data_IF_523409591760
#
_entry.id   IF_523409591760
#
_cell.length_a   1.000
_cell.length_b   1.000
_cell.length_c   1.000
_cell.angle_alpha   90.00
_cell.angle_beta   90.00
_cell.angle_gamma   90.00
#
_symmetry.space_group_name_H-M   'P 1'
#
loop_
_entity.id
_entity.type
_entity.pdbx_description
1 polymer ?
#
# COMPACT_ATOMS: atom_id res chain seq x y z
N UNK A 1 45.77 24.02 15.25
CA UNK A 1 44.23 24.59 15.66
C UNK A 1 43.37 23.91 14.67
N UNK A 2 42.31 23.56 15.17
CA UNK A 2 40.81 23.24 15.15
C UNK A 2 40.60 22.09 14.15
N UNK A 3 40.57 20.75 14.83
CA UNK A 3 39.39 19.67 14.12
C UNK A 3 38.24 20.28 14.09
N UNK A 4 37.32 19.86 12.85
CA UNK A 4 36.41 19.73 12.95
C UNK A 4 35.65 18.81 12.64
N UNK A 5 34.80 18.53 14.35
CA UNK A 5 33.98 17.41 14.40
C UNK A 5 32.86 17.43 13.39
N UNK A 6 32.63 17.05 12.61
CA UNK A 6 30.92 17.28 12.20
C UNK A 6 30.01 16.01 13.12
N UNK A 7 29.72 17.14 14.04
CA UNK A 7 28.74 16.22 14.73
C UNK A 7 27.03 16.17 13.70
N UNK A 8 26.88 15.33 13.73
CA UNK A 8 25.83 14.87 13.04
C UNK A 8 24.61 14.83 14.20
N UNK A 9 24.21 15.75 13.62
CA UNK A 9 22.76 15.85 14.66
C UNK A 9 21.54 14.91 13.64
N UNK A 10 21.74 14.18 15.13
CA UNK A 10 20.54 12.74 15.10
C UNK A 10 19.54 13.47 14.63
N UNK A 11 18.77 13.75 13.49
CA UNK A 11 17.48 14.26 13.15
C UNK A 11 16.80 13.07 13.50
N UNK A 12 15.85 13.33 14.98
CA UNK A 12 14.82 12.74 15.61
C UNK A 12 13.79 12.89 14.71
N UNK A 13 13.83 12.33 13.79
CA UNK A 13 12.18 11.90 13.22
C UNK A 13 11.40 11.35 14.37
N UNK A 14 10.55 12.59 14.55
CA UNK A 14 9.39 12.08 15.76
C UNK A 14 8.22 11.49 15.45
N UNK A 15 8.25 9.97 15.28
CA UNK A 15 7.22 9.43 14.94
C UNK A 15 6.03 10.22 15.53
N UNK A 16 5.59 11.42 15.35
CA UNK A 16 4.26 12.40 15.68
C UNK A 16 3.01 11.90 14.74
N UNK A 17 2.23 10.34 15.19
CA UNK A 17 1.09 10.26 14.51
C UNK A 17 1.22 8.79 14.82
N UNK A 18 0.98 8.07 15.75
CA UNK A 18 0.04 7.01 16.03
C UNK A 18 -1.68 7.65 16.10
N UNK A 19 -2.12 8.20 15.57
CA UNK A 19 -3.35 8.46 14.84
C UNK A 19 -3.76 7.06 14.12
N UNK A 20 -4.04 6.29 14.83
CA UNK A 20 -4.67 4.98 13.94
C UNK A 20 -5.69 5.72 13.74
N UNK A 21 -6.49 5.58 12.30
CA UNK A 21 -8.03 5.53 12.16
C UNK A 21 -8.81 5.10 12.71
N UNK A 22 -8.82 5.27 13.91
CA UNK A 22 -9.81 4.80 14.85
C UNK A 22 -10.79 6.46 15.17
N UNK A 23 -11.96 6.19 14.53
CA UNK A 23 -13.06 6.53 14.88
C UNK A 23 -12.93 8.41 14.41
N UNK A 24 -13.74 8.65 13.14
CA UNK A 24 -14.22 9.97 13.10
C UNK A 24 -15.33 10.21 12.16
N UNK A 25 -16.58 10.39 12.34
CA UNK A 25 -17.88 11.24 11.73
C UNK A 25 -17.21 12.42 10.69
N UNK A 26 -17.33 12.29 9.37
CA UNK A 26 -18.13 14.05 8.83
C UNK A 26 -16.37 14.41 7.89
N UNK A 27 -16.98 13.82 6.62
CA UNK A 27 -16.76 15.58 5.44
C UNK A 27 -16.61 14.98 4.61
N UNK A 28 -17.17 15.12 3.30
CA UNK A 28 -17.65 14.37 1.93
C UNK A 28 -16.07 14.28 0.96
N UNK A 29 -15.03 15.20 1.50
CA UNK A 29 -13.67 14.78 0.45
C UNK A 29 -12.70 14.13 1.27
N UNK A 30 -12.75 14.05 2.03
CA UNK A 30 -12.10 12.90 3.44
C UNK A 30 -12.50 11.33 3.36
N UNK A 31 -14.00 11.36 2.40
CA UNK A 31 -14.58 10.37 2.76
C UNK A 31 -13.69 8.88 1.45
N UNK A 32 -13.23 9.09 0.63
CA UNK A 32 -12.64 8.26 -0.73
C UNK A 32 -11.29 8.42 0.00
N UNK A 33 -10.12 8.80 0.33
CA UNK A 33 -8.87 8.82 0.86
C UNK A 33 -9.19 7.81 2.14
N UNK A 34 -10.28 7.80 3.20
CA UNK A 34 -10.26 7.13 4.29
C UNK A 34 -11.02 5.56 3.93
N UNK A 35 -11.48 5.54 2.70
CA UNK A 35 -12.38 4.07 2.24
C UNK A 35 -10.97 3.84 1.60
N UNK A 36 -10.42 4.50 0.87
CA UNK A 36 -9.49 3.63 0.13
C UNK A 36 -8.57 3.06 1.45
N UNK A 37 -8.05 3.52 2.02
CA UNK A 37 -7.35 2.99 3.37
C UNK A 37 -7.56 2.38 4.48
N UNK A 38 -8.70 1.94 4.42
CA UNK A 38 -9.16 1.10 5.25
C UNK A 38 -9.64 -0.36 4.33
N UNK A 39 -9.59 -0.20 2.93
CA UNK A 39 -9.99 -0.94 1.75
C UNK A 39 -8.51 -1.72 1.75
N UNK A 40 -7.04 -0.73 1.73
CA UNK A 40 -5.86 -1.02 2.13
C UNK A 40 -5.53 -2.19 2.71
N UNK A 41 -5.89 -1.48 4.20
CA UNK A 41 -5.75 -2.53 5.26
C UNK A 41 -6.28 -3.45 5.31
N UNK A 42 -7.53 -4.08 4.90
CA UNK A 42 -8.39 -5.20 4.89
C UNK A 42 -8.11 -6.04 3.55
N UNK A 43 -7.41 -5.37 2.36
CA UNK A 43 -6.81 -5.98 1.77
C UNK A 43 -5.56 -6.78 2.12
N UNK A 44 -4.62 -5.80 2.96
CA UNK A 44 -3.19 -6.13 3.08
C UNK A 44 -3.67 -7.39 4.70
N UNK A 45 -4.38 -7.38 5.37
CA UNK A 45 -4.79 -8.02 6.71
C UNK A 45 -5.35 -9.73 5.62
N UNK A 46 -6.29 -9.69 4.74
CA UNK A 46 -6.47 -10.84 4.16
C UNK A 46 -5.80 -11.14 3.51
N UNK A 47 -4.11 -10.87 2.75
CA UNK A 47 -3.18 -10.96 2.52
C UNK A 47 -2.17 -11.98 3.22
N UNK A 48 -2.17 -11.27 4.21
CA UNK A 48 -1.51 -11.98 5.45
C UNK A 48 -2.29 -13.60 5.94
N UNK A 49 -3.35 -13.32 5.56
CA UNK A 49 -4.86 -14.84 6.06
C UNK A 49 -4.75 -15.74 5.38
N UNK A 50 -4.37 -15.47 4.00
CA UNK A 50 -4.32 -16.41 2.64
C UNK A 50 -3.42 -17.72 3.37
N UNK A 51 -4.51 -18.91 3.44
CA UNK A 51 -3.88 -20.24 4.13
C UNK A 51 -4.27 -20.92 2.15
N UNK A 52 -5.04 -20.37 1.29
CA UNK A 52 -5.26 -21.39 0.19
C UNK A 52 -5.64 -20.22 -0.81
N UNK A 53 -5.45 -21.18 -2.34
CA UNK A 53 -5.90 -21.01 -3.59
C UNK A 53 -6.96 -20.37 -3.99
N UNK A 54 -8.19 -20.68 -2.58
CA UNK A 54 -9.67 -20.13 -2.50
C UNK A 54 -9.56 -18.74 -2.01
N UNK A 55 -8.91 -18.79 -1.23
CA UNK A 55 -8.60 -17.14 -0.09
C UNK A 55 -8.01 -15.84 -1.47
N UNK A 56 -7.27 -16.45 -2.36
CA UNK A 56 -6.58 -15.64 -3.19
C UNK A 56 -7.35 -14.90 -4.40
N UNK A 57 -9.29 -15.07 -4.78
CA UNK A 57 -9.61 -14.91 -5.21
C UNK A 57 -10.80 -13.78 -4.40
N UNK A 58 -10.81 -13.74 -2.95
CA UNK A 58 -10.87 -13.04 -2.31
C UNK A 58 -10.53 -11.89 -2.15
N UNK A 59 -8.96 -11.87 -1.97
CA UNK A 59 -8.24 -10.63 -2.26
C UNK A 59 -8.33 -10.37 -2.97
N UNK A 60 -7.86 -10.75 -4.44
CA UNK A 60 -8.53 -10.41 -6.28
C UNK A 60 -9.22 -9.21 -5.65
N UNK A 61 -10.64 -9.32 -5.15
CA UNK A 61 -11.69 -9.03 -5.33
C UNK A 61 -11.27 -7.23 -4.73
N UNK A 62 -10.83 -8.00 -3.22
CA UNK A 62 -10.20 -6.73 -2.45
C UNK A 62 -9.61 -6.15 -3.07
N UNK A 63 -8.16 -6.13 -3.64
CA UNK A 63 -7.08 -5.24 -4.46
C UNK A 63 -8.08 -4.74 -5.35
N UNK A 64 -9.12 -5.13 -6.25
CA UNK A 64 -10.18 -4.56 -6.94
C UNK A 64 -10.61 -3.55 -7.13
N UNK A 65 -11.26 -3.69 -5.19
CA UNK A 65 -12.09 -2.37 -4.69
C UNK A 65 -11.04 -1.54 -4.08
N UNK A 66 -9.55 -1.69 -3.72
CA UNK A 66 -8.69 -0.75 -3.37
C UNK A 66 -8.59 -0.20 -4.60
N UNK A 67 -7.92 -0.81 -6.09
CA UNK A 67 -7.38 -0.22 -7.16
C UNK A 67 -8.73 1.20 -7.24
N UNK A 68 -10.18 1.05 -7.29
CA UNK A 68 -11.15 1.45 -7.83
C UNK A 68 -11.41 2.76 -7.13
N UNK A 69 -10.88 2.35 -5.82
CA UNK A 69 -11.13 4.02 -4.67
C UNK A 69 -9.85 4.81 -4.69
N UNK A 70 -8.91 3.78 -5.18
CA UNK A 70 -7.28 4.57 -5.15
C UNK A 70 -7.72 6.11 -6.05
N UNK A 71 -6.53 6.81 -5.51
CA UNK A 71 -6.36 8.25 -5.99
C UNK A 71 -6.01 7.97 -7.45
N UNK A 72 -6.06 8.74 -8.20
CA UNK A 72 -5.45 8.51 -9.37
C UNK A 72 -3.74 8.55 -9.69
N UNK A 73 -2.92 8.93 -8.68
CA UNK A 73 -1.79 9.19 -8.82
C UNK A 73 -1.13 7.83 -8.69
N UNK A 74 -1.99 6.58 -7.96
CA UNK A 74 -1.56 5.18 -7.61
C UNK A 74 -2.53 4.20 -8.38
N UNK A 75 -3.68 4.72 -9.23
CA UNK A 75 -5.05 3.71 -9.71
C UNK A 75 -4.18 2.66 -10.77
N UNK A 76 -2.99 3.38 -11.53
CA UNK A 76 -2.77 2.63 -12.59
C UNK A 76 -1.27 1.43 -11.78
N UNK A 77 -0.81 2.42 -10.83
CA UNK A 77 0.08 1.04 -10.30
C UNK A 77 -0.74 -0.37 -10.00
N UNK A 78 -1.89 0.04 -9.09
CA UNK A 78 -2.41 -1.06 -8.50
C UNK A 78 -2.96 -1.86 -9.43
N UNK A 79 -3.63 -1.61 -10.62
CA UNK A 79 -4.06 -2.32 -11.95
C UNK A 79 -2.75 -2.97 -12.03
N UNK A 80 -1.90 -2.34 -12.53
CA UNK A 80 -0.41 -3.54 -12.46
C UNK A 80 -0.37 -4.44 -11.81
N UNK A 81 -0.36 -4.18 -10.37
CA UNK A 81 -0.13 -4.81 -9.31
C UNK A 81 -1.00 -6.25 -9.39
N UNK A 82 -3.16 -6.00 -9.87
CA UNK A 82 -3.68 -7.04 -9.61
C UNK A 82 -3.37 -7.72 -11.04
N UNK A 83 -2.61 -6.77 -12.48
CA UNK A 83 -2.61 -7.85 -13.73
C UNK A 83 -1.85 -9.30 -13.52
N UNK A 84 -0.38 -8.48 -12.51
CA UNK A 84 0.60 -8.97 -11.98
C UNK A 84 0.49 -10.55 -11.43
N UNK A 85 -0.65 -10.22 -10.31
CA UNK A 85 -1.36 -11.88 -9.86
C UNK A 85 -2.23 -12.20 -10.41
N UNK A 86 -3.14 -11.77 -11.90
CA UNK A 86 -3.68 -12.38 -12.65
C UNK A 86 -3.24 -13.15 -13.86
N UNK A 87 -1.89 -12.95 -14.17
CA UNK A 87 -0.75 -13.54 -14.67
C UNK A 87 -0.27 -14.68 -14.03
N UNK A 88 0.23 -14.45 -13.02
CA UNK A 88 0.42 -15.45 -11.74
C UNK A 88 -0.23 -16.69 -11.98
N UNK A 89 -1.64 -16.66 -11.71
CA UNK A 89 -2.60 -17.66 -11.31
C UNK A 89 -2.77 -18.18 -12.69
N UNK A 90 -2.89 -17.24 -13.73
CA UNK A 90 -3.13 -18.07 -15.01
C UNK A 90 -1.66 -18.62 -15.62
N UNK A 91 -0.28 -18.20 -14.85
CA UNK A 91 1.02 -19.28 -14.92
C UNK A 91 1.66 -18.81 -16.23
N UNK A 92 0.73 -17.13 -16.51
CA UNK A 92 1.95 -16.49 -17.43
C UNK A 92 2.92 -15.54 -16.75
N UNK A 93 3.69 -16.22 -16.11
CA UNK A 93 4.59 -15.22 -15.36
C UNK A 93 5.64 -14.63 -16.26
N UNK A 94 5.62 -15.11 -17.20
CA UNK A 94 6.81 -14.59 -18.45
C UNK A 94 6.68 -13.42 -19.09
N UNK A 95 5.58 -13.24 -19.41
CA UNK A 95 4.86 -11.71 -19.75
C UNK A 95 5.26 -10.47 -18.38
N UNK A 96 5.06 -10.75 -17.45
CA UNK A 96 4.93 -10.22 -16.15
C UNK A 96 6.56 -8.90 -16.48
N UNK A 97 6.19 -7.84 -16.34
CA UNK A 97 7.47 -6.59 -16.34
C UNK A 97 7.51 -6.44 -14.73
N UNK A 98 8.32 -7.66 -14.17
CA UNK A 98 8.95 -7.29 -12.60
C UNK A 98 9.19 -5.64 -12.18
N UNK A 99 10.07 -4.95 -13.04
CA UNK A 99 10.47 -4.11 -12.99
C UNK A 99 9.38 -2.75 -12.72
N UNK A 100 8.38 -3.12 -13.54
CA UNK A 100 6.95 -2.16 -13.62
C UNK A 100 6.03 -2.44 -12.14
N UNK A 101 6.20 -4.09 -12.25
CA UNK A 101 5.43 -4.51 -10.61
C UNK A 101 6.15 -4.11 -9.14
N UNK A 102 7.59 -4.10 -9.87
CA UNK A 102 8.43 -3.53 -7.84
C UNK A 102 7.54 -2.10 -7.78
N UNK A 103 8.01 -1.15 -9.47
CA UNK A 103 7.42 0.37 -9.46
C UNK A 103 6.40 0.60 -8.77
N UNK A 104 5.39 0.28 -9.29
CA UNK A 104 4.64 -0.18 -8.94
C UNK A 104 3.98 -0.07 -7.21
N UNK A 105 4.35 -1.01 -6.98
CA UNK A 105 4.70 -1.60 -5.60
C UNK A 105 5.00 -0.41 -4.52
N UNK A 106 6.54 -0.05 -4.92
CA UNK A 106 6.91 1.04 -4.52
C UNK A 106 6.28 2.79 -4.28
N UNK A 107 5.74 2.56 -5.42
CA UNK A 107 4.74 3.96 -5.40
C UNK A 107 3.41 3.69 -4.43
N UNK A 108 2.90 2.45 -4.31
CA UNK A 108 1.87 1.92 -3.62
C UNK A 108 2.17 2.29 -2.62
N UNK A 109 3.39 1.70 -1.53
CA UNK A 109 3.76 1.85 -0.28
C UNK A 109 3.67 3.42 -0.15
N UNK A 110 4.64 3.93 -0.80
CA UNK A 110 4.95 5.48 -0.49
C UNK A 110 3.85 6.37 -0.16
N UNK A 111 2.19 6.18 -1.31
CA UNK A 111 1.34 6.85 -1.14
C UNK A 111 0.55 6.15 0.46
N UNK A 112 0.56 4.77 0.78
CA UNK A 112 -0.46 4.06 1.59
C UNK A 112 0.26 4.75 2.75
N UNK A 113 1.54 4.94 2.51
CA UNK A 113 2.68 5.26 3.88
C UNK A 113 2.17 6.70 4.16
N UNK A 114 2.02 7.62 3.15
CA UNK A 114 1.96 8.80 3.22
C UNK A 114 0.60 9.72 3.27
N UNK A 115 -0.32 8.87 3.11
CA UNK A 115 -1.49 9.20 2.58
C UNK A 115 -2.64 8.49 4.05
N UNK A 116 -2.57 6.97 4.25
CA UNK A 116 -2.83 6.25 5.25
C UNK A 116 -2.16 6.25 6.52
N UNK A 117 -0.77 6.61 6.59
CA UNK A 117 -0.16 6.11 7.78
C UNK A 117 0.35 4.51 7.92
N UNK A 118 -0.11 3.96 6.89
CA UNK A 118 0.04 1.66 6.97
C UNK A 118 1.71 1.64 6.81
N UNK A 119 2.02 1.28 7.26
CA UNK A 119 3.56 0.12 6.53
C UNK A 119 3.02 -0.93 6.04
N UNK A 120 2.74 -1.25 4.41
CA UNK A 120 2.57 -2.51 3.91
C UNK A 120 3.24 -3.85 4.52
N UNK A 121 4.20 -3.76 5.03
CA UNK A 121 5.75 -4.40 5.50
C UNK A 121 5.17 -4.84 6.76
N UNK A 122 3.95 -3.87 7.46
CA UNK A 122 3.76 -4.66 8.83
C UNK A 122 2.18 -5.64 8.68
N UNK A 123 1.45 -5.36 7.84
CA UNK A 123 0.39 -5.78 6.81
C UNK A 123 0.14 -7.27 6.77
N UNK A 124 1.44 -7.79 5.65
CA UNK A 124 1.43 -9.17 5.66
C UNK A 124 2.55 -9.92 6.79
#
# INVERSE_FOLDING_TARGET
MRRLTFAAASATLALAALTGCGGGDGNDSASKTETYCKDVEAAGKKLSDIASAADLEGVMGSLKKVRDEAPGSVKEDWSTLIKGYESAQSGDVASLDQEALQKAGEKIDKQVKADCDLDMDKLS
#
